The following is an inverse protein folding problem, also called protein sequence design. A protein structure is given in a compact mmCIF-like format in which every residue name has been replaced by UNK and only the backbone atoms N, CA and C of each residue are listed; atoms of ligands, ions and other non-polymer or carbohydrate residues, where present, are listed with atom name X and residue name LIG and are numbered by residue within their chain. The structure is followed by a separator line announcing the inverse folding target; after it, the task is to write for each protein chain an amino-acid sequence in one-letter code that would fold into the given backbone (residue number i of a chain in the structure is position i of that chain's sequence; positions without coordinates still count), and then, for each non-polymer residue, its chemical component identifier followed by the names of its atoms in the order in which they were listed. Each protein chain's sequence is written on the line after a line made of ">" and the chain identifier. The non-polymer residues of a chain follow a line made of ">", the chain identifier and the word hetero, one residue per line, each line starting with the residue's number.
data_IF_981792199423
#
_entry.id   IF_981792199423
#
_cell.length_a   1.000
_cell.length_b   1.000
_cell.length_c   1.000
_cell.angle_alpha   90.00
_cell.angle_beta   90.00
_cell.angle_gamma   90.00
#
_symmetry.space_group_name_H-M   'P 1'
#
loop_
_entity.id
_entity.type
_entity.pdbx_description
1 polymer ?
#
# COMPACT_ATOMS: atom_id res chain seq x y z
N UNK A 1 -0.87 -3.91 -6.04
CA UNK A 1 -2.51 -4.26 -6.14
C UNK A 1 -3.22 -4.60 -5.47
N UNK A 2 -3.71 -3.96 -4.33
CA UNK A 2 -4.48 -4.29 -2.92
C UNK A 2 -5.61 -4.12 -3.39
N UNK A 3 -6.52 -4.78 -3.68
CA UNK A 3 -7.95 -5.27 -3.78
C UNK A 3 -8.55 -4.51 -2.66
N UNK A 4 -10.27 -4.14 -2.69
CA UNK A 4 -10.66 -3.43 -1.74
C UNK A 4 -10.95 -4.55 -0.43
N UNK A 5 -10.02 -4.37 0.42
CA UNK A 5 -10.38 -5.23 1.67
C UNK A 5 -11.42 -5.24 2.28
N UNK A 6 -11.50 -6.14 3.04
CA UNK A 6 -13.40 -6.51 3.99
C UNK A 6 -12.90 -5.61 5.36
N UNK A 7 -12.10 -5.23 5.91
CA UNK A 7 -11.74 -4.26 7.11
C UNK A 7 -10.81 -3.40 6.57
N UNK A 8 -10.67 -2.47 6.48
CA UNK A 8 -9.41 -1.44 6.51
C UNK A 8 -9.46 -0.36 7.36
N UNK A 9 -8.53 0.25 8.48
CA UNK A 9 -9.03 0.33 10.06
C UNK A 9 -10.81 0.45 10.24
N UNK A 10 -11.37 1.67 10.66
CA UNK A 10 -12.72 1.89 11.05
C UNK A 10 -13.94 1.26 10.00
N UNK A 11 -13.28 0.80 8.91
CA UNK A 11 -14.25 1.01 7.87
C UNK A 11 -14.12 -0.92 7.44
N UNK A 12 -15.54 -1.38 7.59
CA UNK A 12 -15.55 -3.07 7.61
C UNK A 12 -16.71 -2.99 6.30
N UNK A 13 -16.55 -4.12 5.16
CA UNK A 13 -17.00 -4.37 4.48
C UNK A 13 -17.81 -5.43 3.87
N UNK A 14 -18.68 -5.79 5.02
CA UNK A 14 -19.26 -7.40 4.95
C UNK A 14 -20.20 -7.92 4.19
N UNK A 15 -20.25 -7.10 2.92
CA UNK A 15 -21.01 -7.86 1.42
C UNK A 15 -20.06 -7.56 0.40
N UNK A 16 -18.49 -7.44 0.70
CA UNK A 16 -17.72 -7.42 -0.57
C UNK A 16 -18.06 -8.62 -1.53
N UNK A 17 -18.17 -9.71 -1.14
CA UNK A 17 -18.55 -10.98 -2.30
C UNK A 17 -19.84 -11.31 -2.32
N UNK A 18 -20.68 -10.58 -2.20
CA UNK A 18 -22.22 -9.78 -2.53
C UNK A 18 -22.65 -9.61 -4.43
N UNK A 19 -22.84 -10.10 -5.09
CA UNK A 19 -23.25 -9.19 -6.08
C UNK A 19 -24.57 -8.49 -5.97
N UNK A 20 -24.11 -7.00 -6.54
CA UNK A 20 -24.83 -6.24 -6.92
C UNK A 20 -26.61 -6.88 -7.19
N UNK A 21 -26.85 -7.95 -7.77
CA UNK A 21 -28.25 -8.15 -8.46
C UNK A 21 -28.31 -9.25 -7.07
N UNK A 22 -27.85 -9.88 -6.58
CA UNK A 22 -28.17 -10.65 -5.20
C UNK A 22 -28.77 -9.88 -4.12
N UNK A 23 -27.84 -8.84 -3.18
CA UNK A 23 -28.75 -7.66 -2.91
C UNK A 23 -30.19 -6.98 -3.53
N UNK A 24 -29.78 -6.51 -5.02
CA UNK A 24 -31.22 -5.72 -5.42
C UNK A 24 -32.54 -7.07 -5.23
N UNK A 25 -32.23 -8.65 -5.19
CA UNK A 25 -32.99 -9.63 -5.56
C UNK A 25 -33.41 -9.79 -3.57
N UNK A 26 -32.40 -9.40 -2.79
CA UNK A 26 -33.26 -9.89 -1.64
C UNK A 26 -33.70 -8.66 -1.23
N UNK A 27 -33.26 -7.46 -1.43
CA UNK A 27 -34.28 -5.89 -0.99
C UNK A 27 -35.79 -6.35 -1.74
N UNK A 28 -35.61 -6.75 -2.86
CA UNK A 28 -37.18 -7.37 -3.84
C UNK A 28 -38.01 -8.29 -2.96
N UNK A 29 -37.52 -8.99 -2.43
CA UNK A 29 -37.92 -10.02 -1.27
C UNK A 29 -38.64 -9.55 -0.17
N UNK A 30 -38.03 -8.64 0.59
CA UNK A 30 -38.31 -8.20 1.51
C UNK A 30 -40.08 -7.20 1.57
N UNK A 31 -41.19 -7.82 2.14
CA UNK A 31 -42.40 -6.87 1.61
C UNK A 31 -42.08 -5.58 2.05
N UNK A 32 -42.86 -4.96 1.47
CA UNK A 32 -43.39 -3.49 1.30
C UNK A 32 -43.60 -2.43 2.57
N UNK A 33 -44.01 -3.63 3.40
CA UNK A 33 -44.30 -2.98 4.92
C UNK A 33 -43.53 -2.84 5.46
N UNK A 34 -42.14 -4.00 5.43
CA UNK A 34 -41.05 -4.21 6.43
C UNK A 34 -39.98 -3.45 5.49
N UNK A 35 -40.09 -2.66 4.13
CA UNK A 35 -38.76 -2.13 3.72
C UNK A 35 -39.04 -0.63 3.48
N UNK A 36 -38.09 0.45 3.97
CA UNK A 36 -37.88 1.90 3.54
C UNK A 36 -37.83 2.26 2.14
N UNK A 37 -38.87 3.31 1.16
CA UNK A 37 -39.13 3.48 0.77
C UNK A 37 -38.46 4.91 0.39
N UNK A 38 -37.32 5.41 -1.13
CA UNK A 38 -37.12 6.85 -1.33
C UNK A 38 -38.37 7.96 -1.66
N UNK A 39 -38.25 8.67 -1.37
CA UNK A 39 -38.74 9.58 -1.77
C UNK A 39 -39.62 9.39 -3.44
N UNK A 40 -39.37 8.92 -3.93
CA UNK A 40 -39.77 8.58 -5.52
C UNK A 40 -40.46 7.12 -5.45
N UNK A 41 -40.41 6.37 -3.79
CA UNK A 41 -41.21 4.83 -3.62
C UNK A 41 -40.17 3.80 -4.17
N UNK A 42 -38.90 3.98 -4.54
CA UNK A 42 -37.81 2.73 -4.95
C UNK A 42 -37.53 1.99 -3.56
N UNK A 43 -37.24 1.24 -3.71
CA UNK A 43 -36.93 0.17 -2.63
C UNK A 43 -34.81 0.78 -2.46
N UNK A 44 -34.31 1.22 -3.44
CA UNK A 44 -32.72 1.54 -3.32
C UNK A 44 -32.85 3.16 -4.17
N UNK A 45 -31.70 4.20 -3.82
CA UNK A 45 -31.37 4.66 -4.96
C UNK A 45 -30.21 4.56 -5.55
N UNK A 46 -30.34 5.25 -6.93
CA UNK A 46 -29.36 4.81 -8.34
C UNK A 46 -28.44 6.13 -7.84
N UNK A 47 -27.17 5.97 -8.02
CA UNK A 47 -26.51 7.16 -7.60
C UNK A 47 -26.25 7.42 -9.37
N UNK A 48 -27.00 8.44 -10.11
CA UNK A 48 -26.52 9.01 -11.09
C UNK A 48 -25.48 9.10 -12.03
N UNK A 49 -24.32 9.70 -10.69
CA UNK A 49 -22.68 9.58 -11.66
C UNK A 49 -22.39 8.33 -11.96
N UNK A 50 -23.13 7.18 -11.76
CA UNK A 50 -23.09 5.66 -11.86
C UNK A 50 -23.12 5.98 -13.43
N UNK A 51 -23.81 6.60 -14.31
CA UNK A 51 -24.50 6.48 -15.71
C UNK A 51 -23.10 6.89 -16.51
N UNK A 52 -22.13 7.42 -15.75
CA UNK A 52 -21.10 8.64 -16.92
C UNK A 52 -19.50 7.78 -17.29
N UNK A 53 -20.15 7.21 -18.39
CA UNK A 53 -18.98 6.23 -18.93
C UNK A 53 -17.58 7.14 -19.30
N UNK A 54 -17.10 8.62 -18.69
CA UNK A 54 -15.94 9.30 -19.03
C UNK A 54 -15.24 9.13 -17.95
N UNK A 55 -15.16 8.11 -16.97
CA UNK A 55 -14.88 7.69 -15.77
C UNK A 55 -14.39 6.58 -16.19
N UNK A 56 -13.25 6.18 -16.27
CA UNK A 56 -12.34 4.64 -16.27
C UNK A 56 -13.10 3.73 -15.75
N UNK A 57 -12.97 3.66 -13.96
CA UNK A 57 -13.93 2.54 -13.72
C UNK A 57 -15.42 2.60 -14.04
N UNK A 58 -16.20 3.50 -14.64
CA UNK A 58 -17.11 3.08 -15.25
C UNK A 58 -17.12 2.64 -16.83
N UNK A 59 -16.49 3.14 -17.38
CA UNK A 59 -16.05 2.64 -18.75
C UNK A 59 -15.87 1.08 -18.67
N UNK A 60 -14.97 0.56 -17.59
CA UNK A 60 -14.53 -0.56 -17.46
C UNK A 60 -15.83 -1.78 -17.27
N UNK A 61 -16.30 -1.05 -15.93
CA UNK A 61 -18.17 -2.01 -15.83
C UNK A 61 -18.96 -2.03 -16.88
N UNK A 62 -19.17 -0.65 -17.59
CA UNK A 62 -20.13 -1.01 -18.81
C UNK A 62 -19.80 -1.86 -20.23
N UNK A 63 -18.75 -1.50 -20.44
CA UNK A 63 -18.35 -1.74 -21.83
C UNK A 63 -17.08 -3.28 -21.71
N UNK A 64 -16.24 -3.19 -20.60
CA UNK A 64 -15.18 -3.96 -21.13
C UNK A 64 -15.76 -5.27 -20.25
N UNK A 65 -15.94 -5.19 -18.81
CA UNK A 65 -16.26 -6.60 -18.43
C UNK A 65 -17.71 -7.01 -18.93
N UNK A 66 -18.46 -6.42 -19.52
CA UNK A 66 -19.52 -7.52 -20.33
C UNK A 66 -19.56 -7.38 -21.68
N UNK A 67 -18.22 -7.36 -22.38
CA UNK A 67 -17.75 -7.67 -23.47
C UNK A 67 -16.95 -9.23 -23.29
N UNK A 68 -16.64 -8.81 -22.09
CA UNK A 68 -15.04 -10.59 -21.79
C UNK A 68 -16.14 -11.40 -21.17
N UNK A 69 -17.40 -10.64 -20.38
CA UNK A 69 -18.08 -12.12 -19.61
C UNK A 69 -18.92 -13.01 -21.18
N UNK A 70 -19.49 -12.24 -22.10
CA UNK A 70 -19.59 -12.85 -23.15
C UNK A 70 -18.65 -14.22 -23.61
N UNK A 71 -17.26 -13.57 -23.91
CA UNK A 71 -16.89 -14.49 -24.38
C UNK A 71 -15.97 -15.77 -23.15
N UNK A 72 -16.01 -15.30 -21.67
CA UNK A 72 -15.88 -16.44 -20.56
C UNK A 72 -16.93 -15.70 -19.47
N UNK A 73 -18.09 -17.06 -19.47
CA UNK A 73 -18.57 -16.77 -18.33
C UNK A 73 -18.36 -16.77 -16.85
N UNK A 74 -17.73 -17.31 -16.49
CA UNK A 74 -16.66 -17.47 -15.57
C UNK A 74 -15.85 -16.61 -15.11
N UNK A 75 -15.69 -15.78 -15.88
CA UNK A 75 -14.70 -14.50 -15.71
C UNK A 75 -14.42 -14.21 -14.63
N UNK A 76 -15.35 -13.78 -14.04
CA UNK A 76 -15.83 -12.89 -12.91
C UNK A 76 -14.94 -13.67 -11.20
N UNK A 77 -15.70 -14.89 -11.71
CA UNK A 77 -15.32 -16.21 -10.20
C UNK A 77 -13.95 -15.82 -10.65
N UNK A 78 -13.76 -16.57 -11.30
CA UNK A 78 -11.76 -16.60 -11.84
C UNK A 78 -11.29 -15.39 -11.44
N UNK A 79 -11.56 -14.16 -12.14
CA UNK A 79 -10.57 -13.18 -11.40
C UNK A 79 -11.41 -12.89 -9.56
N UNK A 80 -11.95 -13.41 -9.42
CA UNK A 80 -12.35 -12.94 -8.14
C UNK A 80 -11.76 -13.78 -6.74
N UNK A 81 -11.61 -14.91 -7.40
CA UNK A 81 -10.84 -16.64 -7.00
C UNK A 81 -8.82 -16.01 -7.10
N UNK A 82 -8.53 -15.64 -7.88
CA UNK A 82 -7.13 -15.37 -8.36
C UNK A 82 -7.05 -14.28 -7.28
N UNK A 83 -7.66 -13.02 -7.25
CA UNK A 83 -7.61 -11.90 -6.55
C UNK A 83 -7.37 -12.34 -4.67
N UNK A 84 -8.54 -13.35 -4.62
CA UNK A 84 -8.32 -13.78 -3.00
C UNK A 84 -6.85 -14.81 -2.93
N UNK A 85 -6.43 -15.43 -3.49
CA UNK A 85 -5.13 -15.96 -2.91
C UNK A 85 -3.84 -15.09 -3.36
N UNK A 86 -3.97 -14.17 -4.25
CA UNK A 86 -2.59 -12.75 -4.33
C UNK A 86 -3.01 -11.79 -3.05
N UNK A 87 -4.39 -11.60 -2.38
CA UNK A 87 -4.55 -11.20 -1.35
C UNK A 87 -3.93 -11.95 -0.27
N UNK A 88 -4.14 -13.30 -0.07
CA UNK A 88 -3.76 -14.16 1.19
C UNK A 88 -2.22 -14.03 0.65
N UNK A 89 -1.98 -14.24 -0.66
CA UNK A 89 -0.17 -14.64 -0.77
C UNK A 89 0.13 -12.97 -0.17
N UNK A 90 -0.43 -11.83 -0.51
CA UNK A 90 -0.30 -10.58 -0.10
C UNK A 90 0.01 -10.04 1.61
N UNK A 91 -0.90 -10.50 1.91
CA UNK A 91 -0.38 -10.38 3.91
C UNK A 91 0.33 -11.53 4.53
N UNK A 92 0.61 -12.65 3.88
CA UNK A 92 1.78 -13.07 4.84
C UNK A 92 3.25 -12.75 4.05
N UNK A 93 3.11 -11.95 3.23
CA UNK A 93 4.86 -11.32 2.51
C UNK A 93 4.62 -9.91 3.78
N UNK A 94 3.42 -9.44 4.17
CA UNK A 94 3.44 -8.52 5.26
C UNK A 94 3.87 -8.95 6.62
N UNK A 95 3.51 -10.09 6.79
CA UNK A 95 3.63 -10.60 7.73
C UNK A 95 4.95 -10.46 8.02
N UNK A 96 5.35 -11.73 7.23
CA UNK A 96 7.23 -11.65 7.20
C UNK A 96 8.08 -10.23 6.63
N UNK A 97 7.38 -9.36 6.18
CA UNK A 97 8.46 -7.96 5.98
C UNK A 97 7.79 -7.48 7.20
N UNK A 98 7.52 -7.57 8.45
CA UNK A 98 7.23 -6.59 9.64
C UNK A 98 8.42 -7.50 10.52
N UNK A 99 7.99 -8.93 10.54
CA UNK A 99 9.02 -9.50 11.34
C UNK A 99 10.63 -9.16 11.02
N UNK A 100 10.79 -8.80 9.35
CA UNK A 100 12.44 -8.52 9.21
C UNK A 100 12.43 -6.96 9.52
N UNK A 101 11.23 -6.63 9.67
CA UNK A 101 11.54 -5.19 10.37
C UNK A 101 12.04 -4.88 11.80
N UNK A 102 11.59 -5.52 12.33
CA UNK A 102 11.99 -5.68 13.65
C UNK A 102 13.04 -5.99 13.72
N UNK A 103 14.05 -6.78 12.93
CA UNK A 103 15.22 -8.02 13.01
C UNK A 103 16.21 -6.66 12.94
N UNK A 104 15.70 -6.13 11.33
CA UNK A 104 16.60 -5.40 10.72
C UNK A 104 16.83 -3.69 10.44
N UNK A 105 15.80 -3.38 11.46
CA UNK A 105 15.70 -1.72 11.51
C UNK A 105 16.14 -1.25 12.65
N UNK A 106 16.76 0.10 13.02
CA UNK A 106 16.93 0.82 14.21
C UNK A 106 16.39 1.67 13.94
N UNK A 107 15.26 2.73 14.75
CA UNK A 107 14.49 3.58 14.52
C UNK A 107 15.51 4.45 15.33
N UNK A 108 15.80 5.77 14.93
CA UNK A 108 16.41 6.92 15.65
C UNK A 108 15.92 8.34 15.98
N UNK A 109 16.01 8.24 17.20
CA UNK A 109 15.54 9.80 17.44
C UNK A 109 13.84 9.50 18.03
N UNK A 110 12.72 10.23 18.78
CA UNK A 110 11.53 10.35 18.56
C UNK A 110 10.97 10.01 20.48
N UNK A 111 11.19 11.18 21.26
CA UNK A 111 10.45 11.15 22.17
C UNK A 111 9.08 10.47 22.57
N UNK A 112 8.91 9.49 21.83
CA UNK A 112 7.45 8.78 22.20
C UNK A 112 6.65 9.44 21.05
N UNK A 113 7.18 10.26 20.24
CA UNK A 113 5.68 11.27 19.29
C UNK A 113 5.78 10.32 17.64
N UNK A 114 5.15 10.68 16.79
CA UNK A 114 5.34 10.24 15.47
C UNK A 114 6.13 10.53 15.07
N UNK A 115 6.97 11.55 15.17
CA UNK A 115 8.69 11.83 14.69
C UNK A 115 9.82 11.20 14.63
N UNK A 116 10.34 11.07 13.98
CA UNK A 116 11.95 9.68 14.03
C UNK A 116 12.75 11.00 13.01
N UNK A 117 13.86 10.84 13.69
CA UNK A 117 15.11 11.47 12.96
C UNK A 117 15.69 10.69 12.24
N UNK A 118 15.85 9.46 12.16
CA UNK A 118 16.40 8.43 11.11
C UNK A 118 15.79 7.07 11.32
N UNK A 119 15.96 6.19 10.00
CA UNK A 119 15.75 4.65 10.29
C UNK A 119 17.39 3.96 9.67
N UNK A 120 17.55 3.50 10.78
CA UNK A 120 18.94 2.64 9.70
C UNK A 120 18.46 0.84 9.53
N UNK A 121 18.69 0.87 8.23
CA UNK A 121 19.22 -0.88 7.72
C UNK A 121 20.01 -1.27 8.16
N UNK A 122 19.91 -2.41 8.79
CA UNK A 122 21.06 -2.99 9.57
C UNK A 122 21.63 -3.71 8.29
N UNK A 123 23.20 -3.79 8.30
CA UNK A 123 24.09 -4.83 7.42
C UNK A 123 23.01 -5.80 6.87
N UNK A 124 22.44 -6.42 8.22
CA UNK A 124 21.96 -7.65 7.99
C UNK A 124 20.90 -7.97 7.04
N UNK A 125 20.23 -6.54 6.86
CA UNK A 125 18.87 -6.65 5.61
C UNK A 125 19.65 -6.45 4.32
N UNK A 126 20.39 -6.41 4.14
CA UNK A 126 21.17 -6.84 2.42
C UNK A 126 21.13 -8.34 2.35
N UNK A 127 21.11 -9.31 3.07
CA UNK A 127 20.69 -10.45 2.91
C UNK A 127 19.01 -11.29 2.76
N UNK A 128 17.99 -10.08 3.35
CA UNK A 128 16.84 -10.36 3.17
C UNK A 128 16.47 -10.25 1.61
N UNK A 129 15.58 -11.61 1.39
CA UNK A 129 14.93 -11.31 0.12
C UNK A 129 14.80 -10.37 -0.47
N UNK A 130 14.65 -9.75 -1.21
CA UNK A 130 14.03 -8.87 -2.43
C UNK A 130 12.67 -8.47 -2.23
N UNK A 131 11.51 -9.32 -2.71
CA UNK A 131 10.43 -8.84 -2.49
C UNK A 131 10.18 -8.41 -0.64
N UNK A 132 10.69 -8.85 0.14
CA UNK A 132 10.62 -8.52 1.49
C UNK A 132 11.20 -6.92 2.00
N UNK A 133 12.79 -6.99 1.38
CA UNK A 133 13.49 -5.45 1.31
C UNK A 133 12.48 -4.42 0.82
N UNK A 134 11.79 -4.43 -0.64
CA UNK A 134 11.13 -3.59 -0.95
C UNK A 134 9.74 -3.30 -0.40
N UNK A 135 9.36 -4.06 0.47
CA UNK A 135 8.17 -4.04 1.35
C UNK A 135 8.79 -3.33 3.07
N UNK A 136 9.76 -3.50 3.05
CA UNK A 136 10.29 -3.08 4.65
C UNK A 136 10.96 -1.61 4.15
N UNK A 137 11.27 -1.23 3.08
CA UNK A 137 12.06 0.25 2.59
C UNK A 137 10.43 0.89 2.31
N UNK A 138 9.35 0.61 1.67
CA UNK A 138 7.87 1.01 1.48
C UNK A 138 7.96 1.54 2.86
N UNK A 139 7.64 0.55 3.77
CA UNK A 139 7.12 1.07 4.93
C UNK A 139 8.00 2.15 6.15
N UNK A 140 9.35 1.98 5.52
CA UNK A 140 10.12 3.34 6.15
C UNK A 140 9.88 4.19 5.96
N UNK A 141 9.12 4.69 4.03
CA UNK A 141 9.36 5.89 3.67
C UNK A 141 8.21 6.38 3.76
N UNK A 142 6.79 5.53 4.57
CA UNK A 142 5.44 5.92 4.70
C UNK A 142 5.50 6.16 5.97
N UNK A 143 5.85 6.02 6.86
CA UNK A 143 6.35 6.19 8.44
C UNK A 143 7.25 7.54 8.14
N UNK A 144 8.04 8.05 7.08
CA UNK A 144 8.81 9.49 6.92
C UNK A 144 7.53 10.51 5.95
N UNK A 145 6.90 9.81 5.18
CA UNK A 145 6.10 10.90 4.29
C UNK A 145 4.41 10.79 4.63
N UNK A 146 4.25 9.75 5.38
CA UNK A 146 2.72 9.47 5.80
C UNK A 146 1.92 9.47 4.72
N UNK A 147 0.15 9.47 5.25
CA UNK A 147 -0.60 9.13 4.25
C UNK A 147 -0.65 9.59 2.58
N UNK A 148 0.40 10.97 2.87
CA UNK A 148 -0.31 11.87 1.82
C UNK A 148 0.44 11.77 0.39
N UNK A 149 1.24 10.76 0.14
CA UNK A 149 1.98 11.12 -0.87
C UNK A 149 2.15 9.11 -1.51
N UNK A 150 2.04 9.00 -2.87
CA UNK A 150 1.95 7.95 -3.00
C UNK A 150 3.71 7.64 -3.05
N UNK A 151 4.32 6.86 -3.02
CA UNK A 151 5.75 5.82 -2.67
C UNK A 151 6.11 5.65 -4.29
N UNK A 152 7.16 6.29 -4.26
CA UNK A 152 7.10 6.17 -5.93
C UNK A 152 8.46 4.64 -5.80
N UNK A 153 8.42 3.80 -6.80
CA UNK A 153 9.08 2.47 -7.26
C UNK A 153 10.77 3.16 -6.92
N UNK A 154 11.23 4.20 -7.75
CA UNK A 154 12.49 4.90 -7.96
C UNK A 154 13.13 5.10 -6.58
N UNK A 155 12.47 5.55 -5.56
CA UNK A 155 12.95 5.93 -4.07
C UNK A 155 13.14 4.36 -3.66
N UNK A 156 12.40 3.40 -3.79
CA UNK A 156 12.49 2.21 -2.89
C UNK A 156 13.92 1.41 -3.80
N UNK A 157 13.64 1.64 -5.05
CA UNK A 157 15.44 0.94 -5.29
C UNK A 157 16.56 1.87 -5.49
N UNK A 158 16.08 3.19 -5.17
CA UNK A 158 17.65 4.04 -4.62
C UNK A 158 18.33 3.53 -3.14
N UNK A 159 17.21 3.78 -2.19
CA UNK A 159 17.32 3.03 -1.52
C UNK A 159 18.32 1.74 -0.98
N UNK A 160 17.93 0.55 -1.60
CA UNK A 160 18.40 -0.58 -2.15
C UNK A 160 19.47 -0.42 -2.93
N UNK A 161 19.70 0.27 -3.85
CA UNK A 161 21.29 -0.01 -4.40
C UNK A 161 22.56 0.61 -3.20
N UNK A 162 21.71 1.29 -2.08
CA UNK A 162 23.28 1.01 -1.05
C UNK A 162 23.54 0.30 -0.46
N UNK A 163 23.10 -1.19 -1.10
CA UNK A 163 23.45 -2.27 -0.67
C UNK A 163 24.51 -2.95 -2.34
N UNK A 164 25.21 -3.60 -1.80
CA UNK A 164 26.24 -4.48 -2.87
C UNK A 164 25.51 -5.96 -3.37
N UNK A 165 25.89 -6.21 -4.12
CA UNK A 165 25.80 -7.82 -5.08
C UNK A 165 25.46 -8.78 -3.71
N UNK A 166 26.78 -8.51 -2.56
CA UNK A 166 26.69 -9.24 -1.91
C UNK A 166 25.83 -9.38 -0.62
N UNK A 167 25.36 -8.05 -0.62
CA UNK A 167 24.41 -7.51 0.89
C UNK A 167 24.68 -6.53 1.10
N UNK A 168 26.35 -6.21 0.70
CA UNK A 168 26.77 -5.31 2.39
C UNK A 168 26.37 -3.86 1.89
N UNK A 169 26.67 -3.14 2.71
CA UNK A 169 26.25 -1.62 2.60
C UNK A 169 27.39 -1.21 1.59
N UNK A 170 27.18 -0.65 1.14
CA UNK A 170 28.53 0.40 -0.07
C UNK A 170 28.78 2.04 0.76
N UNK A 171 29.97 1.54 1.74
CA UNK A 171 30.53 2.72 2.29
C UNK A 171 30.69 3.96 1.58
N UNK A 172 30.19 4.68 2.01
CA UNK A 172 30.14 6.72 1.17
C UNK A 172 28.67 6.68 0.06
N UNK A 173 28.39 5.72 -0.08
CA UNK A 173 27.19 6.27 -0.60
C UNK A 173 26.12 6.62 -0.10
N UNK A 174 25.86 7.95 -1.03
CA UNK A 174 24.78 9.64 -0.89
C UNK A 174 23.67 9.44 -2.02
N UNK A 175 22.89 9.30 -1.38
CA UNK A 175 21.51 10.12 -2.32
C UNK A 175 20.37 10.46 -2.15
N UNK A 176 19.30 11.20 -2.66
CA UNK A 176 18.23 12.16 -2.52
C UNK A 176 17.41 10.77 -2.51
N UNK A 177 16.25 10.51 -1.77
CA UNK A 177 14.61 10.33 -2.35
C UNK A 177 13.73 11.29 -2.44
N UNK A 178 12.34 10.53 -2.50
CA UNK A 178 11.20 11.91 -2.48
C UNK A 178 11.00 11.92 -0.68
N UNK A 179 10.17 12.82 -0.50
CA UNK A 179 9.89 13.03 1.12
C UNK A 179 10.46 14.03 1.65
N UNK A 180 11.83 14.83 0.64
CA UNK A 180 12.71 15.35 1.10
C UNK A 180 14.11 14.63 1.78
N UNK A 181 13.77 13.42 2.07
CA UNK A 181 14.87 11.96 2.74
C UNK A 181 16.39 12.18 1.98
N UNK A 182 17.52 11.73 2.94
CA UNK A 182 18.96 12.05 2.24
C UNK A 182 19.58 9.94 2.84
N UNK A 183 19.54 9.08 2.46
CA UNK A 183 20.22 8.15 2.02
C UNK A 183 21.66 8.24 2.21
N UNK A 184 22.13 7.48 3.14
CA UNK A 184 23.45 7.51 3.33
C UNK A 184 23.93 6.39 3.73
N UNK A 185 25.09 5.69 3.05
CA UNK A 185 25.34 4.35 3.60
C UNK A 185 27.07 4.16 4.16
N UNK A 186 27.33 3.30 5.18
CA UNK A 186 28.66 2.81 6.01
C UNK A 186 28.64 1.52 6.21
N UNK A 187 29.21 1.69 7.33
CA UNK A 187 29.52 -0.19 8.10
C UNK A 187 28.67 -0.57 8.84
N UNK A 188 28.00 0.67 9.54
CA UNK A 188 26.76 0.21 10.69
C UNK A 188 25.27 0.23 9.57
N UNK A 189 25.29 0.09 8.72
CA UNK A 189 24.34 0.28 7.44
C UNK A 189 24.13 1.52 6.71
N UNK A 190 22.29 1.31 6.12
CA UNK A 190 22.00 2.32 5.32
C UNK A 190 21.22 3.05 6.11
N UNK A 191 21.49 4.57 6.63
CA UNK A 191 21.11 5.42 7.32
C UNK A 191 20.07 6.37 6.04
N UNK A 192 18.10 6.04 6.38
CA UNK A 192 17.22 7.35 5.44
C UNK A 192 16.82 8.13 6.94
N UNK A 193 17.34 9.84 6.36
CA UNK A 193 16.78 10.21 7.71
C UNK A 193 16.14 11.68 6.89
N UNK A 194 15.42 12.38 7.27
CA UNK A 194 15.22 13.98 6.88
C UNK A 194 16.62 14.55 6.40
N UNK A 195 16.25 15.20 5.08
CA UNK A 195 17.92 16.12 4.46
C UNK A 195 18.02 17.46 5.14
N UNK A 196 17.25 17.62 6.35
CA UNK A 196 17.39 18.63 7.38
C UNK A 196 18.47 18.48 8.62
N UNK A 197 18.19 16.78 9.13
CA UNK A 197 18.88 16.07 9.69
C UNK A 197 20.84 15.93 9.52
N UNK A 198 20.33 14.92 7.81
CA UNK A 198 21.69 14.52 7.49
C UNK A 198 22.72 16.00 6.92
N UNK A 199 21.78 17.64 6.67
CA UNK A 199 22.76 18.83 6.42
C UNK A 199 23.16 19.05 7.85
N UNK A 200 22.70 19.06 9.13
CA UNK A 200 23.32 19.27 10.51
C UNK A 200 23.91 18.67 11.08
N UNK A 201 23.96 17.24 10.67
CA UNK A 201 25.29 16.47 11.07
C UNK A 201 26.64 16.30 10.28
N UNK A 202 26.46 16.77 9.29
CA UNK A 202 27.44 17.15 8.24
C UNK A 202 28.12 18.42 8.46
N UNK A 203 27.56 19.55 8.74
CA UNK A 203 28.11 20.30 9.10
C UNK A 203 29.56 20.47 10.19
N UNK A 204 30.31 20.99 9.93
CA UNK A 204 31.58 20.77 11.00
C UNK A 204 31.32 21.84 12.22
N UNK A 205 31.29 21.36 12.97
CA UNK A 205 31.09 22.38 14.16
C UNK A 205 32.27 23.25 13.91
N UNK A 206 31.84 24.42 13.37
CA UNK A 206 33.03 25.29 13.23
C UNK A 206 32.76 26.08 15.49
N UNK A 207 34.01 25.85 15.58
CA UNK A 207 34.09 26.33 16.88
C UNK A 207 35.00 27.54 16.39
#
# INVERSE_FOLDING_TARGET
>A
FRSMLYANGPVVRPLLDVSRQALRDFVNDIPVGEVVLDEEGNRWREDATNAHTDRFRAFVRHEIIPKAKERNGQLLDTLCRTMNLIADEDDFLDSLASESAESNLEWIGGDGGDSFDGCRLLPSFGAVARPLQRRVVMAVLEAFIGNEGRIESASIEAILSAFDEEGAPISGFVTNVQGNLAVSANKQGVLVEPMAVFRARRKPNRA
#
